data_IF_181743406192
#
_entry.id   IF_181743406192
#
_cell.length_a   1.000
_cell.length_b   1.000
_cell.length_c   1.000
_cell.angle_alpha   90.00
_cell.angle_beta   90.00
_cell.angle_gamma   90.00
#
_symmetry.space_group_name_H-M   'P 1'
#
loop_
_entity.id
_entity.type
_entity.pdbx_description
1 polymer ?
#
# COMPACT_ATOMS: atom_id res chain seq x y z
N UNK A 1 -32.91 -14.10 -36.30
CA UNK A 1 -32.41 -13.64 -36.39
C UNK A 1 -30.88 -13.59 -36.56
N UNK A 2 -30.17 -14.17 -38.06
CA UNK A 2 -29.22 -14.62 -37.97
C UNK A 2 -28.18 -13.13 -38.29
N UNK A 3 -26.62 -13.68 -37.51
CA UNK A 3 -25.30 -12.96 -37.78
C UNK A 3 -24.80 -12.75 -38.97
N UNK A 4 -23.93 -11.98 -39.34
CA UNK A 4 -23.68 -11.87 -40.62
C UNK A 4 -22.21 -10.58 -40.38
N UNK A 5 -21.19 -11.08 -40.88
CA UNK A 5 -19.84 -10.38 -40.09
C UNK A 5 -19.13 -10.08 -41.61
N UNK A 6 -18.26 -8.91 -41.31
CA UNK A 6 -17.35 -8.37 -42.31
C UNK A 6 -17.52 -7.74 -43.77
N UNK A 7 -16.90 -6.89 -44.58
CA UNK A 7 -16.25 -6.67 -44.86
C UNK A 7 -15.33 -5.21 -45.29
N UNK A 8 -14.35 -5.58 -45.59
CA UNK A 8 -13.61 -4.64 -46.46
C UNK A 8 -11.61 -4.78 -46.33
N UNK A 9 -11.42 -5.75 -46.95
CA UNK A 9 -10.69 -5.30 -48.32
C UNK A 9 -9.32 -4.69 -47.98
N UNK A 10 -8.05 -5.31 -48.08
CA UNK A 10 -6.92 -4.97 -48.27
C UNK A 10 -6.70 -5.28 -49.59
N UNK A 11 -6.29 -4.05 -50.19
CA UNK A 11 -5.38 -3.85 -51.77
C UNK A 11 -4.00 -3.70 -51.61
N UNK A 12 -3.41 -4.68 -52.70
CA UNK A 12 -2.27 -4.81 -53.25
C UNK A 12 -1.80 -3.13 -54.11
N UNK A 13 -0.73 -2.55 -54.67
CA UNK A 13 0.82 -3.75 -54.73
C UNK A 13 1.31 -2.60 -55.57
N UNK A 14 2.58 -2.77 -54.83
CA UNK A 14 3.86 -2.52 -55.25
C UNK A 14 3.82 -1.11 -56.41
N UNK A 15 4.96 -0.06 -56.19
CA UNK A 15 5.97 0.82 -56.98
C UNK A 15 5.51 1.49 -58.26
N UNK A 16 5.96 2.76 -58.03
CA UNK A 16 7.20 3.83 -59.26
C UNK A 16 7.47 4.78 -58.39
N UNK A 17 8.53 5.18 -58.50
CA UNK A 17 9.79 5.92 -58.19
C UNK A 17 9.17 7.57 -58.51
N UNK A 18 10.25 8.43 -57.75
CA UNK A 18 11.22 9.25 -58.02
C UNK A 18 11.39 10.38 -57.07
N UNK A 19 12.56 10.70 -56.81
CA UNK A 19 13.19 12.02 -56.26
C UNK A 19 13.51 12.31 -54.77
N UNK A 20 15.02 12.01 -54.32
CA UNK A 20 15.48 12.85 -53.73
C UNK A 20 15.34 13.71 -52.82
N UNK A 21 15.46 13.26 -51.32
CA UNK A 21 16.16 14.76 -50.55
C UNK A 21 16.02 13.77 -49.14
N UNK A 22 17.09 14.08 -47.83
CA UNK A 22 16.69 13.10 -46.33
C UNK A 22 16.05 14.18 -45.62
N UNK A 23 15.20 14.28 -44.50
CA UNK A 23 14.74 14.80 -43.82
C UNK A 23 14.70 14.05 -42.23
N UNK A 24 15.52 14.65 -41.73
CA UNK A 24 15.29 14.83 -40.42
C UNK A 24 14.93 13.45 -39.24
N UNK A 25 15.85 12.75 -38.87
CA UNK A 25 15.92 11.75 -37.57
C UNK A 25 15.48 12.99 -36.83
N UNK A 26 14.38 12.84 -36.56
CA UNK A 26 12.89 12.72 -35.19
C UNK A 26 13.93 11.59 -33.41
N UNK A 27 14.47 12.22 -33.13
CA UNK A 27 14.54 11.13 -31.63
C UNK A 27 13.48 10.29 -31.15
N UNK A 28 13.12 9.18 -31.41
CA UNK A 28 12.11 8.67 -30.74
C UNK A 28 12.83 8.02 -29.06
N UNK A 29 12.28 8.36 -28.44
CA UNK A 29 12.92 8.04 -26.80
C UNK A 29 12.30 6.34 -26.47
N UNK A 30 13.27 5.49 -27.23
CA UNK A 30 13.25 4.19 -26.26
C UNK A 30 14.62 4.41 -25.54
N UNK A 31 13.94 4.05 -24.01
CA UNK A 31 15.15 4.31 -23.06
C UNK A 31 14.66 3.20 -22.02
N UNK A 32 14.93 2.21 -22.67
CA UNK A 32 14.90 0.50 -22.33
C UNK A 32 16.94 0.31 -21.98
N UNK A 33 17.82 0.37 -21.42
CA UNK A 33 19.26 -0.23 -21.00
C UNK A 33 19.52 0.21 -19.82
N UNK A 34 19.74 0.01 -18.74
CA UNK A 34 20.22 -0.65 -17.93
C UNK A 34 21.66 -0.04 -17.03
N UNK A 35 21.94 0.08 -15.81
CA UNK A 35 23.20 0.58 -15.13
C UNK A 35 22.98 -0.67 -13.98
N UNK A 36 23.90 -1.68 -14.26
CA UNK A 36 24.20 -2.36 -12.74
C UNK A 36 25.36 -1.67 -12.52
N UNK A 37 25.27 -1.14 -11.05
CA UNK A 37 26.29 0.11 -10.32
C UNK A 37 26.61 -0.73 -9.13
N UNK A 38 27.63 -1.41 -9.28
CA UNK A 38 28.70 -1.22 -8.01
C UNK A 38 29.04 -1.88 -6.88
N UNK A 39 29.57 -3.11 -6.94
CA UNK A 39 30.24 -4.16 -6.19
C UNK A 39 31.73 -2.75 -5.10
N UNK A 40 30.98 -2.28 -3.51
CA UNK A 40 32.10 -1.78 -3.18
C UNK A 40 32.14 -0.18 -2.94
N UNK A 41 31.53 0.25 -1.98
CA UNK A 41 32.25 1.24 -1.09
C UNK A 41 31.24 1.37 -0.19
N UNK A 42 31.97 1.63 1.23
CA UNK A 42 30.58 2.12 2.29
C UNK A 42 29.69 3.09 2.31
N UNK A 43 28.92 2.60 1.70
CA UNK A 43 27.58 3.46 1.54
C UNK A 43 27.41 4.62 2.64
N UNK A 44 27.42 6.22 1.61
CA UNK A 44 27.42 7.26 2.33
C UNK A 44 25.54 7.02 2.85
N UNK A 45 25.49 7.00 4.20
CA UNK A 45 24.09 7.24 4.86
C UNK A 45 23.14 7.57 4.10
N UNK A 46 22.29 7.06 3.41
CA UNK A 46 21.21 8.38 2.66
C UNK A 46 20.42 8.39 3.69
N UNK A 47 20.21 10.18 3.60
CA UNK A 47 19.08 10.85 4.25
C UNK A 47 17.93 10.19 4.35
N UNK A 48 17.32 9.46 5.92
CA UNK A 48 16.17 9.16 5.85
C UNK A 48 14.89 10.22 5.16
N UNK A 49 14.46 10.22 4.25
CA UNK A 49 13.67 11.20 3.68
C UNK A 49 12.56 11.13 4.50
N UNK A 50 11.77 12.54 4.92
CA UNK A 50 10.46 12.36 5.74
C UNK A 50 9.43 12.72 4.77
N UNK A 51 8.13 11.75 5.42
CA UNK A 51 6.85 11.12 4.45
C UNK A 51 6.31 12.75 4.54
N UNK A 52 5.49 12.62 3.94
CA UNK A 52 4.81 14.46 3.79
C UNK A 52 3.58 14.13 4.65
N UNK A 53 3.27 15.11 5.15
CA UNK A 53 2.09 14.88 6.69
C UNK A 53 0.90 14.01 6.38
N UNK A 54 0.23 13.58 6.82
CA UNK A 54 -1.35 12.79 6.52
C UNK A 54 -0.73 11.39 5.63
N UNK A 55 0.64 10.75 5.09
CA UNK A 55 1.36 9.47 4.82
C UNK A 55 1.24 8.38 5.58
N UNK A 56 2.01 9.01 7.08
CA UNK A 56 1.45 8.00 8.20
C UNK A 56 0.40 7.36 8.27
N UNK A 57 -0.40 8.53 8.72
CA UNK A 57 -1.60 8.37 9.22
C UNK A 57 -2.91 7.53 8.51
N UNK A 58 -2.45 8.03 7.03
CA UNK A 58 -3.44 6.60 6.17
C UNK A 58 -2.87 5.34 6.17
N UNK A 59 -1.32 5.25 6.32
CA UNK A 59 -1.34 4.13 6.45
C UNK A 59 -1.37 3.13 7.78
N UNK A 60 -1.36 3.80 8.86
CA UNK A 60 -1.74 3.47 10.15
C UNK A 60 -3.13 3.59 10.09
N UNK A 61 -4.20 4.03 9.73
CA UNK A 61 -5.34 3.88 9.49
C UNK A 61 -5.72 2.61 8.62
N UNK A 62 -5.36 2.76 7.62
CA UNK A 62 -5.55 1.09 6.64
C UNK A 62 -4.72 -0.42 7.69
N UNK A 63 -3.86 0.05 8.53
CA UNK A 63 -3.24 -1.01 9.44
C UNK A 63 -4.02 -1.60 10.63
N UNK A 64 -5.03 -0.29 10.82
CA UNK A 64 -6.02 -0.99 11.88
C UNK A 64 -6.97 -0.92 11.94
N UNK A 65 -7.43 -0.84 10.30
CA UNK A 65 -8.63 -1.31 10.15
C UNK A 65 -9.00 -2.89 9.18
N UNK A 66 -7.42 -3.19 9.00
CA UNK A 66 -7.25 -4.64 8.26
C UNK A 66 -7.23 -5.70 9.15
N UNK A 67 -6.77 -5.64 10.61
CA UNK A 67 -7.03 -6.11 11.90
C UNK A 67 -7.79 -5.52 12.73
N UNK A 68 -7.98 -6.87 14.28
CA UNK A 68 -9.08 -6.04 14.88
C UNK A 68 -8.45 -6.06 16.42
N UNK A 69 -7.41 -6.02 16.17
CA UNK A 69 -6.38 -5.93 17.68
C UNK A 69 -6.36 -4.89 18.84
N UNK A 70 -6.48 -5.44 20.06
CA UNK A 70 -7.10 -4.68 20.76
C UNK A 70 -5.63 -3.48 20.58
N UNK A 71 -6.33 -1.98 20.91
CA UNK A 71 -5.35 -0.84 20.68
C UNK A 71 -4.63 -0.48 22.19
N UNK A 72 -5.81 -0.64 23.33
CA UNK A 72 -5.70 -0.12 24.38
C UNK A 72 -4.40 -1.59 25.10
N UNK A 73 -3.38 -1.01 25.99
CA UNK A 73 -2.71 -2.21 26.65
C UNK A 73 -3.13 -2.54 27.89
N UNK A 74 -3.14 -4.43 27.76
CA UNK A 74 -3.76 -5.28 28.68
C UNK A 74 -3.65 -4.94 29.72
N UNK A 75 -2.55 -4.29 30.51
CA UNK A 75 -2.33 -4.18 32.01
C UNK A 75 -2.71 -2.23 32.45
N UNK A 76 -3.02 -1.89 31.52
CA UNK A 76 -3.62 -0.54 31.27
C UNK A 76 -4.93 -0.43 32.17
N UNK A 77 -5.32 -1.22 31.21
CA UNK A 77 -6.74 -1.74 31.09
C UNK A 77 -7.80 -2.67 32.30
N UNK A 78 -6.57 -3.58 32.76
CA UNK A 78 -7.02 -4.48 33.88
C UNK A 78 -6.60 -3.34 35.03
N UNK A 79 -5.69 -2.73 35.55
CA UNK A 79 -5.75 -2.09 36.26
C UNK A 79 -7.12 -0.82 36.20
N UNK A 80 -7.61 -0.14 35.49
CA UNK A 80 -8.46 0.38 35.33
C UNK A 80 -10.20 -0.26 35.69
N UNK A 81 -9.98 -1.50 35.29
CA UNK A 81 -11.22 -2.35 35.75
C UNK A 81 -11.10 -2.84 37.25
N UNK A 82 -9.77 -2.63 37.67
CA UNK A 82 -10.02 -2.96 39.40
C UNK A 82 -9.92 -1.86 40.08
N UNK A 83 -9.63 -0.72 39.21
CA UNK A 83 -10.04 0.68 39.96
C UNK A 83 -11.69 1.11 40.30
N UNK A 84 -12.37 0.60 39.03
CA UNK A 84 -13.00 0.81 38.98
C UNK A 84 -14.48 -0.25 40.05
N UNK A 85 -14.08 -1.17 39.61
CA UNK A 85 -14.60 -2.71 40.94
C UNK A 85 -14.25 -2.22 42.56
N UNK A 86 -13.23 -1.55 43.03
CA UNK A 86 -13.45 -1.33 43.84
C UNK A 86 -14.01 -0.03 44.04
N UNK A 87 -14.15 0.56 43.13
CA UNK A 87 -14.95 1.90 44.42
C UNK A 87 -16.72 1.78 43.75
N UNK A 88 -17.55 1.28 43.15
CA UNK A 88 -18.18 0.63 42.18
C UNK A 88 -19.49 -0.75 43.17
N UNK A 89 -18.22 -1.78 42.71
CA UNK A 89 -18.68 -3.05 43.32
C UNK A 89 -18.81 -3.32 44.73
N UNK A 90 -19.67 -4.57 45.10
CA UNK A 90 -19.61 -4.56 46.78
C UNK A 90 -18.14 -5.23 46.80
N UNK A 91 -17.57 -5.50 48.04
CA UNK A 91 -16.26 -5.29 48.41
C UNK A 91 -16.02 -7.04 48.21
N UNK A 92 -17.50 -7.91 48.30
CA UNK A 92 -17.26 -9.53 48.33
C UNK A 92 -16.30 -9.76 47.08
N UNK A 93 -16.82 -8.72 45.38
CA UNK A 93 -16.08 -8.86 44.36
C UNK A 93 -15.02 -8.40 44.17
N UNK A 94 -13.75 -9.09 44.23
CA UNK A 94 -12.22 -8.81 44.17
C UNK A 94 -11.55 -9.61 42.51
N UNK A 95 -12.34 -10.69 41.93
CA UNK A 95 -12.09 -11.83 41.21
C UNK A 95 -12.77 -11.40 39.49
N UNK A 96 -11.73 -11.31 38.53
CA UNK A 96 -12.14 -11.23 37.53
C UNK A 96 -11.23 -12.75 36.42
N UNK A 97 -12.30 -12.92 35.73
CA UNK A 97 -11.93 -14.04 34.63
C UNK A 97 -11.03 -13.54 33.82
N UNK A 98 -10.38 -14.54 33.11
CA UNK A 98 -9.38 -13.38 32.15
C UNK A 98 -10.56 -13.20 30.88
N UNK A 99 -11.51 -13.90 30.35
CA UNK A 99 -12.62 -14.39 29.38
C UNK A 99 -13.22 -12.95 30.07
N UNK A 100 -13.80 -12.10 30.97
CA UNK A 100 -14.51 -11.20 31.44
C UNK A 100 -13.66 -10.04 31.34
N UNK A 101 -12.61 -10.22 31.51
CA UNK A 101 -11.48 -9.03 30.96
C UNK A 101 -11.97 -8.45 29.70
N UNK A 102 -11.20 -9.76 28.87
CA UNK A 102 -11.08 -9.73 27.31
C UNK A 102 -12.98 -9.05 26.51
N UNK A 103 -13.76 -9.84 26.99
CA UNK A 103 -15.29 -9.26 27.18
C UNK A 103 -15.94 -8.18 27.26
N UNK A 104 -14.88 -7.34 28.09
CA UNK A 104 -15.22 -5.91 28.64
C UNK A 104 -14.39 -4.94 27.96
N UNK A 105 -13.49 -5.57 27.26
CA UNK A 105 -12.40 -4.72 26.43
C UNK A 105 -12.71 -4.99 24.51
N UNK A 106 -13.24 -6.14 24.50
CA UNK A 106 -13.92 -6.42 22.86
C UNK A 106 -15.00 -5.70 22.71
#
# INVERSE_FOLDING_TARGET
MARTKHMARRSSRLQAAVKATPPTSSPGTSRQRRSEAGEGTPTAQRKRQRLRPGTKALREIRRFQKSVDLLIPRMSFIREVRTITYRVAPPDVNRWTPEALIALQE
#
